data_IF_335073968679
#
_entry.id   IF_335073968679
#
_cell.length_a   1.000
_cell.length_b   1.000
_cell.length_c   1.000
_cell.angle_alpha   90.00
_cell.angle_beta   90.00
_cell.angle_gamma   90.00
#
_symmetry.space_group_name_H-M   'P 1'
#
loop_
_entity.id
_entity.type
_entity.pdbx_description
1 polymer ?
#
# COMPACT_ATOMS: atom_id res chain seq x y z
N UNK A 1 -26.80 14.74 14.18
CA UNK A 1 -27.06 13.61 13.19
C UNK A 1 -25.50 12.92 12.89
N UNK A 2 -25.70 11.87 12.83
CA UNK A 2 -24.67 11.06 12.67
C UNK A 2 -24.00 11.18 10.98
N UNK A 3 -23.30 11.97 10.49
CA UNK A 3 -22.11 12.27 9.76
C UNK A 3 -22.07 11.11 8.68
N UNK A 4 -22.83 10.03 8.00
CA UNK A 4 -22.55 9.27 6.81
C UNK A 4 -20.99 9.50 6.28
N UNK A 5 -19.86 8.69 7.16
CA UNK A 5 -18.84 8.79 6.79
C UNK A 5 -18.44 8.86 5.56
N UNK A 6 -18.27 9.57 4.47
CA UNK A 6 -17.69 9.38 2.75
C UNK A 6 -16.67 8.63 3.00
N UNK A 7 -16.53 7.10 2.42
CA UNK A 7 -16.04 5.82 2.42
C UNK A 7 -15.89 5.34 1.02
N UNK A 8 -14.21 5.25 0.75
CA UNK A 8 -14.44 4.71 -0.44
C UNK A 8 -13.65 3.15 -0.56
N UNK A 9 -14.50 2.31 -1.27
CA UNK A 9 -14.09 0.99 -1.00
C UNK A 9 -13.28 0.45 -1.87
N UNK A 10 -12.64 1.15 -2.68
CA UNK A 10 -11.17 1.31 -3.62
C UNK A 10 -10.15 0.97 -3.02
N UNK A 11 -10.05 2.04 -1.55
CA UNK A 11 -9.00 1.80 -0.88
C UNK A 11 -9.30 0.75 0.36
N UNK A 12 -10.22 0.18 0.63
CA UNK A 12 -10.47 -1.23 1.73
C UNK A 12 -9.99 -2.19 0.99
N UNK A 13 -10.93 -2.17 -0.60
CA UNK A 13 -9.94 -3.19 -1.09
C UNK A 13 -8.69 -3.44 -1.65
N UNK A 14 -7.87 -1.96 -1.59
CA UNK A 14 -6.44 -2.27 -1.73
C UNK A 14 -5.58 -2.53 -0.74
N UNK A 15 -6.01 -2.22 0.58
CA UNK A 15 -5.75 -2.39 1.85
C UNK A 15 -5.92 -4.25 1.73
N UNK A 16 -6.87 -4.50 1.42
CA UNK A 16 -6.68 -5.94 1.37
C UNK A 16 -6.14 -6.99 0.48
N UNK A 17 -5.96 -6.29 -0.64
CA UNK A 17 -5.10 -6.78 -1.67
C UNK A 17 -3.50 -6.72 -1.09
N UNK A 18 -3.62 -5.72 -0.87
CA UNK A 18 -1.63 -5.58 -0.32
C UNK A 18 -1.52 -6.90 0.58
N UNK A 19 -2.47 -7.03 1.90
CA UNK A 19 -2.30 -7.36 2.54
C UNK A 19 -2.10 -9.79 2.41
N UNK A 20 -3.14 -9.44 1.44
CA UNK A 20 -3.72 -10.95 1.02
C UNK A 20 -2.55 -10.98 -0.02
N UNK A 21 -1.61 -10.31 -0.84
CA UNK A 21 -0.08 -10.17 -0.98
C UNK A 21 1.20 -10.51 -0.47
N UNK A 22 0.99 -9.78 0.66
CA UNK A 22 1.95 -9.79 1.96
C UNK A 22 1.93 -11.20 2.63
N UNK A 23 1.05 -11.78 2.38
CA UNK A 23 1.04 -13.14 2.84
C UNK A 23 1.11 -14.33 2.45
N UNK A 24 1.14 -14.06 0.91
CA UNK A 24 1.94 -14.78 -0.24
C UNK A 24 2.97 -14.69 -0.32
N UNK A 25 3.61 -13.58 0.14
CA UNK A 25 5.35 -13.21 0.07
C UNK A 25 5.33 -12.94 -1.33
N UNK A 26 4.44 -11.87 -2.10
CA UNK A 26 4.56 -11.37 -3.16
C UNK A 26 4.55 -10.18 -3.01
N UNK A 27 4.43 -9.38 -2.22
CA UNK A 27 5.08 -8.33 -1.26
C UNK A 27 5.73 -8.06 0.10
N UNK A 28 6.91 -7.04 0.03
CA UNK A 28 7.59 -6.97 1.01
C UNK A 28 6.74 -6.72 2.35
N UNK A 29 6.63 -6.78 3.48
CA UNK A 29 6.11 -6.34 4.97
C UNK A 29 6.46 -4.73 4.99
N UNK A 30 7.49 -4.42 4.93
CA UNK A 30 7.35 -2.76 4.93
C UNK A 30 7.49 -2.06 4.37
N UNK A 31 6.75 -2.78 2.88
CA UNK A 31 5.91 -1.73 1.60
C UNK A 31 4.79 -2.34 1.73
N UNK A 32 4.03 -2.99 2.38
CA UNK A 32 2.74 -3.44 2.73
C UNK A 32 2.31 -2.34 3.82
N UNK A 33 3.23 -2.06 5.08
CA UNK A 33 2.63 -1.27 5.69
C UNK A 33 2.80 0.44 5.07
N UNK A 34 3.98 0.62 4.57
CA UNK A 34 3.75 1.89 4.04
C UNK A 34 2.54 2.31 3.21
N UNK A 35 2.21 1.49 2.28
CA UNK A 35 0.64 1.32 1.88
C UNK A 35 -0.42 1.57 1.89
N UNK A 36 -0.56 0.57 3.48
CA UNK A 36 -1.72 0.73 4.29
C UNK A 36 -1.60 2.08 4.78
N UNK A 37 -0.56 2.80 5.48
CA UNK A 37 -0.48 4.01 6.21
C UNK A 37 -1.09 5.21 5.26
N UNK A 38 -0.05 5.32 3.80
CA UNK A 38 -1.05 5.76 3.22
C UNK A 38 -2.39 5.94 2.31
N UNK A 39 -2.90 4.73 1.99
CA UNK A 39 -4.31 4.30 1.98
C UNK A 39 -5.05 4.88 3.32
N UNK A 40 -4.83 4.79 4.32
CA UNK A 40 -5.63 5.21 5.50
C UNK A 40 -5.58 7.07 5.45
N UNK A 41 -4.23 7.44 5.18
CA UNK A 41 -4.67 9.01 4.99
C UNK A 41 -5.21 9.45 3.26
N UNK A 42 -4.94 8.78 2.80
CA UNK A 42 -5.88 9.41 1.34
C UNK A 42 -7.57 9.23 1.42
N UNK A 43 -8.10 7.95 2.24
CA UNK A 43 -9.40 8.08 2.90
C UNK A 43 -10.02 8.93 3.48
N UNK A 44 -9.47 9.62 4.75
CA UNK A 44 -9.20 10.67 5.52
C UNK A 44 -9.23 11.68 5.17
N UNK A 45 -8.36 12.28 3.94
CA UNK A 45 -8.07 13.19 3.36
C UNK A 45 -9.40 13.29 2.50
N UNK A 46 -9.56 12.42 1.71
CA UNK A 46 -11.12 12.31 0.94
C UNK A 46 -12.36 12.22 1.63
N UNK A 47 -12.30 11.77 2.74
CA UNK A 47 -13.67 12.01 3.54
C UNK A 47 -13.73 13.63 4.68
N UNK A 48 -12.84 14.55 4.10
CA UNK A 48 -12.59 15.68 4.37
C UNK A 48 -12.39 16.86 3.27
N UNK A 49 -12.71 16.10 1.72
CA UNK A 49 -12.82 16.37 0.33
C UNK A 49 -11.80 17.21 0.24
N UNK A 50 -10.54 17.00 1.08
CA UNK A 50 -9.39 17.35 0.16
C UNK A 50 -8.52 17.16 -0.92
N UNK A 51 -9.27 15.78 -1.20
CA UNK A 51 -8.92 15.39 -2.30
C UNK A 51 -9.52 14.46 -3.19
N UNK A 52 -9.85 14.44 -4.48
CA UNK A 52 -10.55 13.90 -5.44
C UNK A 52 -10.42 12.85 -5.28
N UNK A 53 -11.48 11.91 -5.59
CA UNK A 53 -11.47 10.57 -5.76
C UNK A 53 -11.35 9.81 -7.04
N UNK A 54 -10.74 10.44 -7.97
CA UNK A 54 -9.95 10.38 -9.52
C UNK A 54 -8.53 10.23 -8.76
N UNK A 55 -7.76 10.94 -7.54
CA UNK A 55 -6.48 11.01 -7.03
C UNK A 55 -6.14 10.14 -6.80
N UNK A 56 -7.23 9.84 -5.49
CA UNK A 56 -6.93 8.54 -4.73
C UNK A 56 -7.25 7.05 -5.49
N UNK A 57 -8.31 7.34 -6.31
CA UNK A 57 -8.03 5.59 -7.47
C UNK A 57 -6.58 5.83 -8.00
N UNK A 58 -6.44 6.42 -8.53
CA UNK A 58 -4.91 6.57 -9.32
C UNK A 58 -3.70 6.49 -8.62
N UNK A 59 -3.85 6.60 -7.08
CA UNK A 59 -2.75 6.51 -6.08
C UNK A 59 -3.20 4.96 -5.49
N UNK A 60 -4.16 4.16 -5.56
CA UNK A 60 -4.56 3.04 -5.34
C UNK A 60 -3.69 2.01 -6.19
N UNK A 61 -3.84 2.29 -7.37
CA UNK A 61 -3.40 1.87 -8.77
C UNK A 61 -2.05 2.18 -8.86
N UNK A 62 -1.10 3.32 -8.64
CA UNK A 62 0.08 3.01 -8.17
C UNK A 62 0.55 2.47 -7.76
N UNK A 63 0.40 2.29 -5.97
CA UNK A 63 0.82 1.55 -5.12
C UNK A 63 1.31 0.16 -4.66
N UNK A 64 -0.70 -0.29 -5.70
CA UNK A 64 -0.36 -1.72 -6.20
C UNK A 64 0.60 -2.34 -7.18
N UNK A 65 0.81 -1.05 -8.21
CA UNK A 65 1.70 -1.17 -9.49
C UNK A 65 3.14 -1.41 -8.13
N UNK A 66 3.88 -0.71 -7.56
CA UNK A 66 4.91 -0.38 -6.87
C UNK A 66 5.28 -1.36 -6.30
N UNK A 67 4.29 -1.94 -5.42
CA UNK A 67 3.89 -2.85 -4.26
C UNK A 67 4.56 -4.00 -5.23
N UNK A 68 4.43 -4.79 -6.29
CA UNK A 68 4.33 -5.78 -7.15
C UNK A 68 5.53 -5.60 -7.95
N UNK A 69 6.30 -4.13 -8.20
CA UNK A 69 7.50 -4.09 -8.68
C UNK A 69 8.80 -4.47 -8.40
N UNK A 70 9.00 -4.39 -7.00
CA UNK A 70 10.09 -4.36 -5.83
C UNK A 70 10.02 -5.72 -5.44
N UNK A 71 11.34 -6.49 -5.47
CA UNK A 71 11.37 -8.15 -5.53
C UNK A 71 10.81 -8.12 -3.88
N UNK A 72 10.50 -9.50 -3.78
CA UNK A 72 10.31 -9.84 -2.27
C UNK A 72 12.02 -9.58 -1.81
N UNK A 73 11.94 -9.23 -0.15
CA UNK A 73 13.58 -9.07 0.07
C UNK A 73 14.15 -10.59 -0.26
N UNK A 74 15.47 -10.55 -0.82
CA UNK A 74 16.46 -11.25 -1.05
C UNK A 74 17.22 -11.28 0.35
N UNK A 75 16.74 -12.23 1.51
CA UNK A 75 17.63 -12.31 2.93
C UNK A 75 18.75 -13.37 2.45
N UNK A 76 19.29 -13.52 1.41
CA UNK A 76 20.24 -13.73 0.47
C UNK A 76 21.10 -12.51 0.49
N UNK A 77 21.50 -11.56 0.91
CA UNK A 77 23.00 -10.95 1.34
C UNK A 77 23.95 -11.87 1.57
N UNK A 78 24.28 -13.05 1.20
CA UNK A 78 25.68 -13.47 1.73
C UNK A 78 26.28 -12.70 2.05
N UNK A 79 26.94 -12.76 2.75
CA UNK A 79 28.41 -11.62 3.66
C UNK A 79 29.23 -11.67 2.51
N UNK A 80 29.78 -10.65 1.79
CA UNK A 80 30.66 -10.49 0.63
C UNK A 80 31.71 -10.44 1.16
N UNK A 81 32.15 -12.34 1.06
CA UNK A 81 33.28 -12.22 1.20
C UNK A 81 34.84 -10.95 1.06
N UNK A 82 34.82 -10.18 1.97
CA UNK A 82 35.90 -9.16 2.15
C UNK A 82 37.10 -10.12 1.53
N UNK A 83 37.79 -9.76 0.62
CA UNK A 83 38.88 -10.33 -0.05
C UNK A 83 39.79 -9.80 0.76
N UNK A 84 40.72 -11.15 1.43
CA UNK A 84 41.87 -10.76 1.82
C UNK A 84 42.99 -9.67 1.26
#
# INVERSE_FOLDING_TARGET
MQHARKSMPVVTMTVETVRGETLSDRVRPELADAVIVVMRHAERSYALDRVGSGEVRLLCQQLLRLARMLPPSDNRREPREERS
#
